data_IF_227271195303
#
_entry.id   IF_227271195303
#
_cell.length_a   1.000
_cell.length_b   1.000
_cell.length_c   1.000
_cell.angle_alpha   90.00
_cell.angle_beta   90.00
_cell.angle_gamma   90.00
#
_symmetry.space_group_name_H-M   'P 1'
#
loop_
_entity.id
_entity.type
_entity.pdbx_description
1 polymer ?
#
# COMPACT_ATOMS: atom_id res chain seq x y z
N UNK A 1 -52.42 49.11 45.47
CA UNK A 1 -52.36 48.41 44.41
C UNK A 1 -51.64 48.98 43.16
N UNK A 2 -50.65 48.20 42.94
CA UNK A 2 -49.28 48.88 41.43
C UNK A 2 -49.06 47.86 40.71
N UNK A 3 -50.24 47.46 39.65
CA UNK A 3 -48.90 46.27 38.78
C UNK A 3 -48.02 47.28 38.12
N UNK A 4 -46.76 46.29 38.12
CA UNK A 4 -45.62 46.52 37.15
C UNK A 4 -45.22 45.40 36.07
N UNK A 5 -45.80 45.86 34.82
CA UNK A 5 -45.45 44.94 33.26
C UNK A 5 -43.98 44.59 33.33
N UNK A 6 -44.25 42.63 32.85
CA UNK A 6 -43.14 42.24 32.51
C UNK A 6 -42.45 42.72 31.25
N UNK A 7 -41.92 43.76 31.21
CA UNK A 7 -41.15 43.99 29.75
C UNK A 7 -39.70 43.54 29.49
N UNK A 8 -39.00 42.66 30.60
CA UNK A 8 -37.55 42.49 30.41
C UNK A 8 -37.20 41.84 29.83
N UNK A 9 -38.40 40.28 29.42
CA UNK A 9 -37.75 38.90 29.07
C UNK A 9 -37.75 38.74 27.86
N UNK A 10 -38.57 39.98 26.81
CA UNK A 10 -38.50 39.61 25.44
C UNK A 10 -37.41 40.02 24.37
N UNK A 11 -36.75 41.09 25.25
CA UNK A 11 -35.63 41.65 24.29
C UNK A 11 -34.66 40.88 24.15
N UNK A 12 -33.80 40.14 25.44
CA UNK A 12 -32.65 39.45 25.23
C UNK A 12 -32.96 38.45 24.79
N UNK A 13 -33.94 37.69 24.48
CA UNK A 13 -34.59 36.07 24.36
C UNK A 13 -34.13 36.78 22.04
N UNK A 14 -34.83 37.61 21.68
CA UNK A 14 -34.49 38.28 20.51
C UNK A 14 -33.34 38.52 19.91
N UNK A 15 -32.18 39.38 20.82
CA UNK A 15 -30.95 39.06 20.68
C UNK A 15 -30.32 38.59 20.35
N UNK A 16 -30.32 37.37 21.30
CA UNK A 16 -29.76 36.45 21.61
C UNK A 16 -29.89 35.39 20.18
N UNK A 17 -30.80 35.41 19.61
CA UNK A 17 -31.09 34.63 18.24
C UNK A 17 -30.65 35.44 17.06
N UNK A 18 -31.02 36.45 17.16
CA UNK A 18 -30.12 37.27 15.76
C UNK A 18 -28.71 37.06 15.81
N UNK A 19 -27.90 36.74 17.27
CA UNK A 19 -26.20 36.66 17.47
C UNK A 19 -25.84 35.25 16.67
N UNK A 20 -27.10 34.45 16.91
CA UNK A 20 -26.44 33.00 16.62
C UNK A 20 -26.87 32.27 15.21
N UNK A 21 -27.59 33.60 14.43
CA UNK A 21 -27.67 33.41 12.91
C UNK A 21 -26.18 34.67 12.24
N UNK A 22 -25.72 35.17 12.94
CA UNK A 22 -24.92 36.11 12.34
C UNK A 22 -23.33 35.54 12.74
N UNK A 23 -23.06 34.05 12.97
CA UNK A 23 -22.10 33.04 13.36
C UNK A 23 -22.34 31.93 12.28
N UNK A 24 -23.75 31.73 11.32
CA UNK A 24 -23.55 30.75 10.63
C UNK A 24 -22.23 30.86 9.51
N UNK A 25 -21.23 30.88 10.13
CA UNK A 25 -19.82 30.69 8.80
C UNK A 25 -20.37 30.22 7.52
N UNK A 26 -20.29 30.59 6.66
CA UNK A 26 -20.39 29.95 5.05
C UNK A 26 -20.06 28.86 5.29
N UNK A 27 -20.59 27.32 5.31
CA UNK A 27 -20.19 26.27 4.84
C UNK A 27 -19.92 26.74 3.59
N UNK A 28 -18.53 26.94 3.51
CA UNK A 28 -17.99 26.90 2.37
C UNK A 28 -18.30 25.21 1.99
N UNK A 29 -18.49 24.65 0.84
CA UNK A 29 -18.70 23.67 0.20
C UNK A 29 -17.22 23.13 -0.05
N UNK A 30 -16.33 22.91 0.81
CA UNK A 30 -15.39 22.03 0.61
C UNK A 30 -15.07 20.87 -0.37
N UNK A 31 -14.96 21.19 -1.54
CA UNK A 31 -14.77 19.95 -2.82
C UNK A 31 -13.74 19.66 -2.85
N UNK A 32 -13.73 18.42 -2.06
CA UNK A 32 -12.32 17.54 -2.03
C UNK A 32 -12.35 16.85 -3.75
N UNK A 33 -11.24 17.09 -4.17
CA UNK A 33 -11.05 16.80 -5.39
C UNK A 33 -9.66 15.86 -5.33
N UNK A 34 -10.65 14.69 -6.18
CA UNK A 34 -9.45 13.33 -6.15
C UNK A 34 -8.85 13.42 -7.48
N UNK A 35 -7.82 13.25 -7.74
CA UNK A 35 -7.09 12.85 -9.09
C UNK A 35 -6.00 11.59 -8.65
N UNK A 36 -6.24 10.59 -9.97
CA UNK A 36 -5.31 10.24 -10.01
C UNK A 36 -3.70 10.56 -10.15
N UNK A 37 -2.52 10.15 -9.24
CA UNK A 37 -1.48 10.49 -9.12
C UNK A 37 -0.30 9.23 -9.55
N UNK A 38 -0.36 7.97 -10.14
CA UNK A 38 0.11 7.04 -10.51
C UNK A 38 -0.61 5.51 -10.97
N UNK A 39 -0.10 5.11 -12.16
CA UNK A 39 -0.41 3.63 -12.25
C UNK A 39 1.18 2.76 -12.13
N UNK A 40 1.81 2.21 -11.99
CA UNK A 40 2.57 1.48 -12.09
C UNK A 40 2.39 0.01 -11.96
N UNK A 41 3.38 -1.34 -12.57
CA UNK A 41 3.28 -2.25 -12.83
C UNK A 41 5.13 -2.77 -12.37
N UNK A 42 4.50 -3.88 -11.12
CA UNK A 42 5.17 -4.87 -10.76
C UNK A 42 5.79 -3.70 -9.18
N UNK A 43 6.15 -4.50 -8.24
CA UNK A 43 6.55 -4.37 -6.92
C UNK A 43 8.29 -4.58 -6.86
N UNK A 44 9.56 -3.98 -6.26
CA UNK A 44 10.18 -4.61 -5.71
C UNK A 44 10.26 -6.44 -4.87
N UNK A 45 8.86 -6.59 -4.73
CA UNK A 45 8.58 -7.80 -4.35
C UNK A 45 8.21 -8.58 -5.56
N UNK A 46 7.41 -8.22 -6.79
CA UNK A 46 7.63 -8.83 -7.78
C UNK A 46 8.90 -9.18 -8.71
N UNK A 47 9.62 -8.53 -7.97
CA UNK A 47 10.89 -8.62 -8.73
C UNK A 47 12.11 -9.57 -7.88
N UNK A 48 11.63 -9.53 -6.71
CA UNK A 48 12.05 -10.91 -6.10
C UNK A 48 11.77 -12.26 -6.40
N UNK A 49 10.43 -12.16 -6.61
CA UNK A 49 9.59 -13.12 -6.99
C UNK A 49 10.28 -13.77 -8.54
N UNK A 50 10.55 -13.03 -9.13
CA UNK A 50 10.88 -13.35 -10.89
C UNK A 50 12.36 -13.34 -10.81
N UNK A 51 12.67 -13.10 -9.78
CA UNK A 51 14.43 -13.32 -9.24
C UNK A 51 14.57 -15.26 -9.14
N UNK A 52 13.55 -15.66 -8.64
CA UNK A 52 13.44 -16.82 -7.42
C UNK A 52 12.95 -17.99 -8.69
N UNK A 53 12.53 -17.56 -10.12
CA UNK A 53 12.90 -18.21 -11.42
C UNK A 53 13.87 -18.91 -12.09
N UNK A 54 14.89 -18.06 -12.01
CA UNK A 54 16.10 -17.70 -12.15
C UNK A 54 16.96 -19.21 -12.33
N UNK A 55 17.01 -20.48 -12.93
CA UNK A 55 17.50 -21.68 -12.86
C UNK A 55 17.16 -22.78 -12.93
N UNK A 56 17.25 -23.39 -12.18
CA UNK A 56 16.63 -25.05 -12.11
C UNK A 56 17.57 -26.26 -12.11
N UNK A 57 17.24 -27.40 -12.08
CA UNK A 57 18.14 -28.76 -12.00
C UNK A 57 17.99 -29.77 -12.32
N UNK A 58 18.79 -30.48 -13.14
CA UNK A 58 18.97 -31.98 -13.41
C UNK A 58 17.93 -33.20 -12.90
N UNK A 59 17.63 -33.60 -13.50
CA UNK A 59 16.86 -34.76 -12.40
C UNK A 59 17.50 -35.84 -12.98
N UNK A 60 17.75 -36.87 -11.74
CA UNK A 60 18.71 -38.55 -11.96
C UNK A 60 18.43 -39.06 -13.45
N UNK A 61 17.16 -39.05 -14.21
CA UNK A 61 16.71 -39.16 -15.43
C UNK A 61 17.79 -38.39 -16.77
N UNK A 62 17.88 -37.49 -16.29
CA UNK A 62 18.27 -36.01 -17.39
C UNK A 62 17.55 -35.16 -17.85
N UNK A 63 16.47 -35.00 -17.30
CA UNK A 63 15.15 -34.32 -17.43
C UNK A 63 15.85 -32.68 -16.73
N UNK A 64 15.94 -31.76 -17.66
CA UNK A 64 16.42 -30.24 -16.75
C UNK A 64 14.91 -29.61 -16.40
N UNK A 65 14.82 -29.63 -15.18
CA UNK A 65 13.49 -29.00 -14.30
C UNK A 65 13.98 -27.49 -14.02
N UNK A 66 12.97 -26.45 -15.05
CA UNK A 66 13.57 -24.70 -15.05
C UNK A 66 12.57 -24.35 -14.02
N UNK A 67 12.92 -23.68 -12.97
CA UNK A 67 12.42 -22.51 -11.78
C UNK A 67 10.99 -21.70 -12.87
N UNK A 68 11.66 -20.85 -13.74
CA UNK A 68 11.09 -20.29 -14.49
C UNK A 68 9.49 -20.06 -14.89
N UNK A 69 9.12 -21.23 -14.99
CA UNK A 69 7.75 -21.91 -15.23
C UNK A 69 6.52 -21.74 -13.85
N UNK A 70 7.71 -22.51 -12.46
CA UNK A 70 6.86 -22.19 -11.24
C UNK A 70 6.66 -20.75 -10.37
N UNK A 71 7.80 -19.78 -11.14
CA UNK A 71 7.44 -18.33 -10.52
C UNK A 71 6.99 -17.52 -11.81
N UNK A 72 6.49 -17.74 -12.30
CA UNK A 72 5.93 -17.50 -14.29
C UNK A 72 4.42 -16.94 -13.31
N UNK A 73 3.94 -15.66 -12.83
CA UNK A 73 2.87 -14.85 -12.80
C UNK A 73 1.85 -14.33 -14.39
N UNK A 74 0.83 -14.84 -14.60
CA UNK A 74 0.19 -14.42 -15.37
C UNK A 74 -0.54 -12.99 -15.43
N UNK A 75 -0.69 -12.41 -14.28
CA UNK A 75 -1.02 -11.12 -13.53
C UNK A 75 0.36 -10.65 -12.66
N UNK A 76 0.90 -9.77 -13.31
CA UNK A 76 1.91 -9.02 -12.79
C UNK A 76 1.33 -7.99 -11.06
N UNK A 77 1.67 -7.52 -10.41
CA UNK A 77 1.08 -6.98 -9.20
C UNK A 77 0.68 -5.43 -10.10
N UNK A 78 -0.32 -5.07 -9.73
CA UNK A 78 -0.43 -3.93 -10.25
C UNK A 78 -1.03 -2.61 -9.44
N UNK A 79 -0.16 -1.22 -9.38
CA UNK A 79 -0.89 -0.22 -8.11
C UNK A 79 -1.65 0.93 -8.48
N UNK A 80 -2.24 1.80 -8.02
CA UNK A 80 -2.94 2.99 -8.71
C UNK A 80 -3.21 3.18 -7.55
N UNK A 81 -2.37 5.13 -7.39
CA UNK A 81 -2.04 5.43 -6.88
C UNK A 81 -2.93 7.11 -6.37
N UNK A 82 -3.87 7.26 -5.87
CA UNK A 82 -4.68 8.90 -5.96
C UNK A 82 -4.29 9.70 -4.90
N UNK A 83 -4.63 10.92 -4.75
CA UNK A 83 -4.36 12.32 -4.00
C UNK A 83 -6.07 12.86 -4.24
N UNK A 84 -6.32 12.57 -3.00
CA UNK A 84 -7.27 13.67 -2.47
C UNK A 84 -6.91 14.81 -1.81
N UNK A 85 -7.28 16.14 -2.39
CA UNK A 85 -6.76 17.43 -2.12
C UNK A 85 -7.73 18.10 -0.62
N UNK A 86 -7.56 18.13 0.41
CA UNK A 86 -8.16 18.65 1.30
C UNK A 86 -7.60 20.39 1.45
N UNK A 87 -6.44 21.02 1.08
CA UNK A 87 -6.55 22.61 0.56
C UNK A 87 -5.37 22.59 -0.24
N UNK A 88 -5.18 23.47 -1.26
CA UNK A 88 -4.30 23.93 -2.59
C UNK A 88 -3.00 23.03 -1.81
N UNK A 89 -2.22 22.98 -0.51
CA UNK A 89 -0.91 22.68 -0.35
C UNK A 89 -1.14 21.85 0.89
N UNK A 90 -2.30 20.91 0.89
CA UNK A 90 -2.59 19.43 1.46
C UNK A 90 -3.46 18.65 1.06
N UNK A 91 -3.21 17.10 0.75
CA UNK A 91 -3.70 16.01 0.73
C UNK A 91 -3.32 14.97 1.12
N UNK A 92 -4.52 13.95 1.31
CA UNK A 92 -4.36 12.04 1.42
C UNK A 92 -3.76 11.91 -0.11
N UNK A 93 -3.50 10.93 0.26
CA UNK A 93 -2.57 10.09 -0.27
C UNK A 93 -3.43 8.63 -0.35
N UNK A 94 -3.84 7.81 -1.14
CA UNK A 94 -4.20 6.60 -1.49
C UNK A 94 -4.07 5.71 -2.16
N UNK A 95 -3.81 4.30 -2.09
CA UNK A 95 -3.88 3.47 -3.72
C UNK A 95 -4.21 2.02 -3.01
N UNK A 96 -4.30 1.59 -3.83
CA UNK A 96 -4.53 -0.30 -3.95
C UNK A 96 -3.42 -0.99 -4.68
N UNK A 97 -2.76 -1.74 -4.32
CA UNK A 97 -1.90 -3.45 -4.85
C UNK A 97 -2.84 -3.96 -5.02
N UNK A 98 -2.99 -4.75 -6.50
CA UNK A 98 -3.84 -6.17 -7.11
C UNK A 98 -3.25 -7.48 -6.40
N UNK A 99 -1.97 -7.54 -6.10
CA UNK A 99 -1.01 -8.66 -5.65
C UNK A 99 -0.92 -9.18 -7.06
N UNK A 100 -0.15 -10.20 -6.40
CA UNK A 100 0.44 -11.58 -7.73
C UNK A 100 0.62 -12.36 -7.49
N UNK A 101 0.03 -13.72 -8.82
CA UNK A 101 0.17 -15.13 -8.02
C UNK A 101 0.46 -15.77 -9.28
N UNK A 102 1.78 -16.91 -8.46
CA UNK A 102 2.21 -17.91 -9.39
C UNK A 102 2.20 -19.18 -9.05
N UNK A 103 2.59 -20.35 -9.33
CA UNK A 103 2.49 -21.81 -8.77
C UNK A 103 3.19 -21.72 -7.42
N UNK A 104 3.85 -21.27 -7.65
CA UNK A 104 4.98 -21.56 -6.25
C UNK A 104 4.84 -20.36 -5.33
N UNK A 105 4.65 -18.71 -5.44
CA UNK A 105 4.39 -17.68 -4.62
C UNK A 105 2.92 -17.18 -4.56
N UNK A 106 2.63 -16.45 -3.92
CA UNK A 106 2.12 -15.53 -3.91
C UNK A 106 1.96 -13.90 -3.26
N UNK A 107 1.85 -12.83 -3.42
CA UNK A 107 2.11 -11.34 -3.17
C UNK A 107 0.45 -11.14 -3.03
N UNK A 108 0.79 -11.02 -1.53
CA UNK A 108 -1.24 -10.19 -1.34
C UNK A 108 -1.63 -9.45 -1.92
N UNK A 109 -2.92 -8.75 -1.98
CA UNK A 109 -2.99 -7.26 -2.61
C UNK A 109 -2.98 -6.51 -1.14
N UNK A 110 -2.72 -5.22 -1.83
CA UNK A 110 -2.06 -4.31 -0.73
C UNK A 110 -3.40 -2.62 -1.06
N UNK A 111 -2.47 -2.10 0.46
CA UNK A 111 -3.65 -0.84 0.66
C UNK A 111 -2.71 0.62 0.94
N UNK A 112 -2.81 1.55 0.39
CA UNK A 112 -1.47 2.12 0.35
C UNK A 112 -2.54 3.48 0.80
N UNK A 113 -1.87 4.27 1.80
CA UNK A 113 -2.45 5.39 2.73
C UNK A 113 -0.94 6.70 3.03
N UNK A 114 -1.23 7.56 3.05
CA UNK A 114 -0.56 8.73 3.41
C UNK A 114 -1.04 10.09 3.39
N UNK A 115 -0.23 10.92 3.60
CA UNK A 115 -0.34 12.60 3.70
C UNK A 115 1.09 13.00 2.76
N UNK A 116 -0.33 13.93 1.66
CA UNK A 116 1.16 14.96 1.68
C UNK A 116 1.07 16.62 2.07
N UNK A 117 2.22 16.98 2.43
CA UNK A 117 1.89 18.76 2.48
C UNK A 117 2.79 19.20 2.32
N UNK A 118 2.80 20.37 1.58
CA UNK A 118 3.73 21.37 0.67
C UNK A 118 3.72 23.01 1.83
N UNK A 119 4.60 23.23 1.98
CA UNK A 119 5.24 24.97 1.93
C UNK A 119 5.58 25.38 0.73
N UNK A 120 5.81 27.06 0.63
CA UNK A 120 6.37 27.64 0.00
C UNK A 120 6.77 28.79 0.53
N UNK A 121 8.34 28.31 1.04
CA UNK A 121 8.96 28.93 1.78
C UNK A 121 9.44 30.56 1.75
N UNK A 122 9.63 30.81 -0.21
CA UNK A 122 9.42 32.15 -0.56
C UNK A 122 9.04 31.93 -1.82
N UNK A 123 8.81 32.55 -3.01
CA UNK A 123 7.66 32.75 -3.98
C UNK A 123 8.19 31.67 -5.21
N UNK A 124 9.77 31.36 -5.12
CA UNK A 124 10.64 30.96 -6.12
C UNK A 124 10.52 29.26 -5.27
N UNK A 125 10.56 28.87 -4.52
CA UNK A 125 10.63 27.46 -3.67
C UNK A 125 9.39 26.96 -3.48
N UNK A 126 9.11 25.24 -3.31
CA UNK A 126 8.45 24.76 -2.75
C UNK A 126 9.07 23.44 -1.94
N UNK A 127 8.70 23.26 -0.22
CA UNK A 127 8.92 22.33 0.18
C UNK A 127 8.21 20.89 0.29
N UNK A 128 8.04 20.28 -0.13
CA UNK A 128 6.85 18.88 -0.04
C UNK A 128 7.70 17.79 1.27
N UNK A 129 6.72 17.75 1.70
CA UNK A 129 6.38 16.11 2.54
C UNK A 129 5.31 15.62 2.52
N UNK A 130 5.98 14.09 2.28
CA UNK A 130 5.45 13.13 2.18
C UNK A 130 5.45 12.27 3.04
N UNK A 131 4.44 11.63 3.80
CA UNK A 131 4.42 10.03 4.59
C UNK A 131 3.49 9.09 4.21
N UNK A 132 3.52 8.01 3.78
CA UNK A 132 2.40 6.47 3.22
C UNK A 132 3.31 6.06 4.06
N UNK A 133 1.70 4.60 4.25
CA UNK A 133 2.15 3.40 4.85
C UNK A 133 1.55 2.90 3.99
N UNK A 134 1.81 1.20 3.97
CA UNK A 134 1.89 0.21 3.21
C UNK A 134 0.98 -0.95 4.13
N UNK A 135 -0.38 -1.49 3.72
CA UNK A 135 -0.62 -2.52 4.49
C UNK A 135 -1.30 -3.81 3.71
N UNK A 136 -0.48 -4.71 3.77
CA UNK A 136 -0.55 -5.91 2.82
C UNK A 136 0.95 -6.47 2.31
N UNK A 137 0.58 -6.60 0.55
CA UNK A 137 1.87 -6.61 -0.22
C UNK A 137 2.73 -7.90 0.13
N UNK A 138 2.48 -9.21 1.09
CA UNK A 138 3.38 -9.76 2.06
C UNK A 138 3.45 -11.33 0.35
N UNK A 139 4.98 -10.82 0.05
CA UNK A 139 5.20 -12.05 -0.86
C UNK A 139 5.43 -13.39 0.27
N UNK A 140 4.54 -14.78 0.09
CA UNK A 140 4.77 -15.96 0.73
C UNK A 140 4.99 -16.99 -0.71
N UNK A 141 6.09 -17.57 -0.29
CA UNK A 141 6.50 -19.05 -1.40
C UNK A 141 6.33 -19.86 -0.91
N UNK A 142 5.46 -20.72 -1.36
CA UNK A 142 4.47 -22.22 -1.16
C UNK A 142 5.43 -23.14 -1.51
N UNK A 143 5.32 -24.28 -0.48
CA UNK A 143 6.29 -25.54 -0.27
C UNK A 143 5.56 -26.52 -1.73
N UNK A 144 5.92 -27.33 -2.46
CA UNK A 144 6.07 -28.60 -3.27
C UNK A 144 6.09 -30.09 -2.85
N UNK A 145 5.47 -30.93 -3.26
CA UNK A 145 5.66 -31.93 -2.42
C UNK A 145 6.59 -32.88 -3.73
N UNK A 146 8.08 -33.42 -3.22
CA UNK A 146 8.38 -34.24 -3.97
C UNK A 146 8.83 -35.43 -3.89
N UNK A 147 8.71 -36.13 -4.58
CA UNK A 147 8.46 -37.82 -4.39
C UNK A 147 10.02 -38.42 -4.33
N UNK A 148 10.58 -39.18 -3.60
CA UNK A 148 11.61 -39.73 -3.18
C UNK A 148 11.84 -41.01 -3.96
N UNK A 149 10.99 -41.59 -4.45
CA UNK A 149 10.90 -42.70 -4.28
C UNK A 149 10.48 -43.97 -3.07
N UNK A 150 11.16 -45.06 -3.09
CA UNK A 150 11.26 -45.72 -1.80
C UNK A 150 11.25 -45.03 -0.48
N UNK A 151 12.17 -43.57 -0.21
CA UNK A 151 11.87 -42.76 0.76
C UNK A 151 10.27 -42.53 0.95
N UNK A 152 9.45 -42.05 -0.02
CA UNK A 152 8.14 -41.26 0.08
C UNK A 152 8.23 -40.14 -0.32
N UNK A 153 6.84 -39.43 -0.41
CA UNK A 153 6.92 -37.82 -0.89
C UNK A 153 6.95 -36.93 0.51
N UNK A 154 7.23 -36.31 0.39
CA UNK A 154 7.82 -34.79 1.39
C UNK A 154 7.25 -33.53 0.94
N UNK A 155 7.13 -32.64 1.81
CA UNK A 155 6.78 -30.76 1.36
C UNK A 155 8.34 -30.83 1.32
N UNK A 156 8.40 -30.04 1.12
CA UNK A 156 9.97 -29.32 0.36
C UNK A 156 9.83 -27.82 -0.13
N UNK A 157 10.94 -27.21 -0.74
CA UNK A 157 11.58 -26.14 -0.92
C UNK A 157 11.61 -26.65 -2.33
N UNK A 158 10.96 -26.08 -3.57
CA UNK A 158 10.72 -26.71 -4.46
C UNK A 158 12.38 -26.31 -5.41
N UNK A 159 13.00 -24.95 -5.08
CA UNK A 159 14.13 -24.78 -5.72
C UNK A 159 15.34 -25.86 -4.81
N UNK A 160 15.07 -26.18 -3.93
CA UNK A 160 15.86 -27.51 -2.90
C UNK A 160 16.13 -28.43 -3.32
N UNK A 161 14.70 -29.36 -4.05
CA UNK A 161 14.05 -30.32 -4.16
C UNK A 161 15.29 -31.61 -4.35
N UNK A 162 15.98 -31.38 -5.20
CA UNK A 162 17.43 -32.33 -5.85
C UNK A 162 18.35 -31.57 -5.60
N UNK A 163 18.59 -31.29 -4.07
CA UNK A 163 19.63 -31.18 -3.14
C UNK A 163 19.70 -31.95 -2.17
N UNK A 164 21.09 -31.79 -1.56
CA UNK A 164 21.49 -32.64 -0.18
C UNK A 164 20.82 -32.40 1.27
N UNK A 165 20.21 -31.20 0.98
CA UNK A 165 19.74 -31.00 2.38
C UNK A 165 18.30 -31.62 2.97
N UNK A 166 17.94 -32.03 4.08
CA UNK A 166 16.77 -32.53 4.26
C UNK A 166 15.71 -31.78 3.77
N UNK A 167 14.18 -32.77 4.04
CA UNK A 167 13.00 -31.90 3.59
C UNK A 167 13.06 -30.76 4.72
N UNK A 168 12.89 -30.80 6.16
CA UNK A 168 12.64 -30.37 6.77
C UNK A 168 13.68 -29.03 7.00
N UNK A 169 14.69 -29.33 6.10
CA UNK A 169 15.85 -27.97 6.56
C UNK A 169 15.32 -27.15 4.58
N UNK A 170 14.99 -28.18 4.11
CA UNK A 170 14.50 -26.93 2.55
C UNK A 170 13.54 -25.94 2.76
N UNK A 171 12.78 -26.72 3.89
CA UNK A 171 11.49 -25.59 4.05
C UNK A 171 11.54 -24.25 4.58
N UNK A 172 12.67 -24.24 5.48
CA UNK A 172 13.37 -22.77 6.08
C UNK A 172 13.74 -22.29 5.32
N UNK A 173 14.34 -22.13 3.70
CA UNK A 173 14.24 -21.42 2.90
C UNK A 173 13.44 -20.58 2.21
N UNK A 174 12.36 -20.98 2.39
CA UNK A 174 10.95 -20.66 1.73
C UNK A 174 11.30 -19.27 2.01
N UNK A 175 10.74 -18.42 0.75
CA UNK A 175 10.56 -16.48 0.94
C UNK A 175 9.84 -16.11 1.69
N UNK A 176 9.90 -15.89 2.70
CA UNK A 176 8.60 -14.66 3.10
C UNK A 176 9.22 -13.29 3.44
N UNK A 177 8.40 -11.90 2.56
CA UNK A 177 9.59 -10.99 2.72
C UNK A 177 7.57 -10.00 2.81
N UNK A 178 8.00 -8.93 3.85
CA UNK A 178 6.71 -7.80 3.74
C UNK A 178 7.03 -6.91 2.95
N UNK A 179 6.51 -6.12 2.29
CA UNK A 179 7.38 -4.88 1.33
C UNK A 179 7.34 -3.58 2.93
N UNK A 180 7.77 -2.66 1.88
CA UNK A 180 8.37 -1.11 2.97
C UNK A 180 7.08 -0.48 2.98
N UNK A 181 6.24 -0.59 4.35
CA UNK A 181 5.47 0.05 5.35
C UNK A 181 4.98 0.90 5.46
N UNK A 182 6.30 1.83 5.87
CA UNK A 182 6.43 3.24 6.02
C UNK A 182 7.52 3.87 5.08
N UNK A 183 6.89 5.06 4.31
CA UNK A 183 7.93 5.28 3.79
C UNK A 183 7.60 7.32 4.08
N UNK A 184 8.71 7.89 4.39
CA UNK A 184 8.88 9.11 4.36
C UNK A 184 10.39 9.66 3.43
N UNK A 185 9.08 11.23 2.60
CA UNK A 185 10.00 11.53 1.85
C UNK A 185 9.59 12.91 1.59
N UNK A 186 10.87 13.78 1.60
CA UNK A 186 10.70 15.40 1.94
C UNK A 186 12.22 15.51 0.85
N UNK A 187 11.12 16.82 -0.31
CA UNK A 187 11.91 17.60 -1.33
C UNK A 187 11.66 18.79 -1.38
N UNK A 188 12.90 19.37 -1.49
CA UNK A 188 13.15 20.88 -1.82
C UNK A 188 13.18 21.63 -3.25
N UNK A 189 12.20 21.94 -4.05
CA UNK A 189 12.16 22.12 -4.92
C UNK A 189 12.28 24.09 -4.93
N UNK A 190 13.25 24.49 -6.06
CA UNK A 190 13.72 25.81 -6.44
C UNK A 190 13.15 26.30 -8.06
N UNK A 191 12.60 27.00 -8.57
CA UNK A 191 12.43 27.56 -9.77
C UNK A 191 12.99 28.89 -10.03
N UNK A 192 13.74 29.24 -10.95
CA UNK A 192 14.20 30.23 -11.63
C UNK A 192 13.38 31.01 -12.28
#
# INVERSE_FOLDING_TARGET
MRERSNIGVGLCAAALLLCALSFASTAMAQEWTTSLVDIHQGSPLSDKARGLGNGGYELQGGSWVSFSHWYHASWVDMHVDFLTQITPDTGFLWGFGTGEQAEKYSIAPSLKFGFLTQTHPNPNSTLSLSVTSTIGGALTEKPCVADYGDLGSYSVNCRLAAGEASPEETLTHLVNASPERLHLWLNYRVTF
#
